data_IF_165522948460
#
_entry.id   IF_165522948460
#
_cell.length_a   1.000
_cell.length_b   1.000
_cell.length_c   1.000
_cell.angle_alpha   90.00
_cell.angle_beta   90.00
_cell.angle_gamma   90.00
#
_symmetry.space_group_name_H-M   'P 1'
#
loop_
_entity.id
_entity.type
_entity.pdbx_description
1 polymer ?
#
# COMPACT_ATOMS: atom_id res chain seq x y z
N UNK A 1 -6.80 -16.06 15.63
CA UNK A 1 -7.72 -14.87 15.02
C UNK A 1 -7.40 -14.91 13.23
N UNK A 2 -8.37 -15.24 12.65
CA UNK A 2 -8.87 -15.70 11.04
C UNK A 2 -7.82 -15.04 10.44
N UNK A 3 -7.21 -13.75 10.56
CA UNK A 3 -6.23 -13.13 9.92
C UNK A 3 -4.92 -13.42 10.13
N UNK A 4 -4.22 -13.86 11.08
CA UNK A 4 -3.23 -14.39 11.71
C UNK A 4 -2.85 -15.84 10.74
N UNK A 5 -4.11 -16.59 10.70
CA UNK A 5 -4.12 -17.84 10.17
C UNK A 5 -4.22 -17.71 8.80
N UNK A 6 -4.82 -16.63 7.95
CA UNK A 6 -4.59 -16.25 6.55
C UNK A 6 -3.29 -15.95 6.27
N UNK A 7 -2.97 -15.11 6.53
CA UNK A 7 -1.44 -14.34 6.06
C UNK A 7 0.03 -15.39 6.42
N UNK A 8 -0.22 -16.35 7.34
CA UNK A 8 0.75 -17.55 7.57
C UNK A 8 0.42 -18.51 6.66
N UNK A 9 -1.01 -19.13 6.18
CA UNK A 9 -0.91 -19.93 5.05
C UNK A 9 -0.85 -19.11 3.84
N UNK A 10 -1.02 -17.64 3.40
CA UNK A 10 -0.75 -17.33 2.06
C UNK A 10 1.35 -17.44 1.60
N UNK A 11 1.84 -16.95 3.13
CA UNK A 11 2.99 -17.28 2.74
C UNK A 11 3.72 -18.55 2.48
N UNK A 12 2.99 -19.94 3.17
CA UNK A 12 3.11 -21.31 3.22
C UNK A 12 2.73 -21.81 1.20
N UNK A 13 1.27 -21.12 1.41
CA UNK A 13 1.21 -21.73 0.02
C UNK A 13 2.13 -21.35 -1.18
N UNK A 14 2.63 -19.85 -1.41
CA UNK A 14 2.96 -19.20 -2.11
C UNK A 14 4.90 -19.86 -2.42
N UNK A 15 5.10 -20.59 -1.31
CA UNK A 15 6.67 -21.01 -1.25
C UNK A 15 7.75 -20.28 -1.91
N UNK A 16 7.53 -19.14 -1.57
CA UNK A 16 8.74 -18.48 -2.21
C UNK A 16 8.93 -18.12 -3.70
N UNK A 17 7.67 -18.52 -4.30
CA UNK A 17 7.33 -18.10 -5.69
C UNK A 17 6.86 -16.55 -5.94
N UNK A 18 6.10 -16.17 -5.10
CA UNK A 18 5.48 -15.05 -4.92
C UNK A 18 5.95 -13.83 -4.13
N UNK A 19 5.51 -12.77 -3.84
CA UNK A 19 5.73 -11.69 -3.00
C UNK A 19 4.32 -12.19 -2.36
N UNK A 20 4.42 -12.05 -1.03
CA UNK A 20 3.63 -11.73 -0.19
C UNK A 20 3.15 -10.22 0.89
N UNK A 21 2.27 -9.83 0.62
CA UNK A 21 2.01 -8.03 1.22
C UNK A 21 0.85 -8.21 1.83
N UNK A 22 0.79 -8.29 3.25
CA UNK A 22 -0.01 -8.48 4.27
C UNK A 22 -0.83 -7.31 4.56
N UNK A 23 -2.27 -7.50 4.23
CA UNK A 23 -3.13 -5.90 4.99
C UNK A 23 -3.43 -6.33 6.52
N UNK A 24 -2.16 -5.47 6.82
CA UNK A 24 -1.92 -5.12 8.85
C UNK A 24 -2.31 -3.93 9.12
N UNK A 25 -3.21 -3.39 7.86
CA UNK A 25 -4.08 -1.81 8.64
C UNK A 25 -4.98 -2.07 9.30
N UNK A 26 -5.04 -1.25 10.60
CA UNK A 26 -6.14 -0.75 11.60
C UNK A 26 -6.09 0.22 11.94
N UNK A 27 -7.77 0.76 12.22
CA UNK A 27 -7.89 2.01 13.27
C UNK A 27 -7.25 2.52 14.93
N UNK A 28 -6.59 1.21 15.28
CA UNK A 28 -5.96 1.12 16.06
C UNK A 28 -4.23 0.92 15.64
N UNK A 29 -3.84 1.66 16.12
CA UNK A 29 -2.20 2.11 15.98
C UNK A 29 -1.29 0.34 16.94
N UNK A 30 -2.02 0.32 17.84
CA UNK A 30 -1.46 -1.08 18.67
C UNK A 30 -1.92 -2.30 18.25
N UNK A 31 -3.38 -2.19 17.36
CA UNK A 31 -3.25 -3.88 16.12
C UNK A 31 -2.47 -3.68 15.29
N UNK A 32 -2.13 -2.54 14.18
CA UNK A 32 -1.78 -2.25 13.23
C UNK A 32 -0.06 -3.00 13.26
N UNK A 33 0.45 -2.89 14.80
CA UNK A 33 1.56 -2.64 14.74
C UNK A 33 1.95 -4.68 15.43
N UNK A 34 1.07 -4.79 15.96
CA UNK A 34 0.63 -6.56 16.40
C UNK A 34 0.14 -7.33 15.20
N UNK A 35 -0.15 -7.00 13.80
CA UNK A 35 -0.45 -7.46 12.68
C UNK A 35 0.44 -7.30 12.27
N UNK A 36 1.06 -6.16 12.03
CA UNK A 36 2.36 -6.11 11.03
C UNK A 36 3.95 -6.89 11.47
N UNK A 37 4.02 -6.89 12.74
CA UNK A 37 4.49 -7.78 13.77
C UNK A 37 4.70 -9.22 13.02
N UNK A 38 3.64 -9.48 13.02
CA UNK A 38 3.16 -11.02 12.82
C UNK A 38 3.34 -11.84 11.66
N UNK A 39 2.94 -10.54 10.63
CA UNK A 39 3.27 -10.60 9.33
C UNK A 39 5.17 -10.60 8.71
N UNK A 40 5.63 -9.89 10.02
CA UNK A 40 7.44 -10.19 9.22
C UNK A 40 7.66 -11.39 10.23
N UNK A 41 6.78 -11.74 11.37
CA UNK A 41 7.53 -13.25 11.99
C UNK A 41 7.47 -14.47 10.80
N UNK A 42 6.34 -14.17 10.08
CA UNK A 42 5.62 -15.03 9.35
C UNK A 42 6.59 -15.33 7.82
N UNK A 43 7.54 -14.33 7.93
CA UNK A 43 8.10 -14.12 6.52
C UNK A 43 7.13 -13.54 5.39
N UNK A 44 6.34 -12.43 5.79
CA UNK A 44 5.89 -11.66 4.58
C UNK A 44 7.01 -10.51 4.01
N UNK A 45 6.53 -10.44 2.48
CA UNK A 45 8.12 -9.59 2.14
C UNK A 45 7.20 -8.07 2.57
N UNK A 46 6.51 -7.84 2.61
CA UNK A 46 5.67 -6.51 2.55
C UNK A 46 4.14 -6.31 3.73
N UNK A 47 3.91 -4.93 4.43
CA UNK A 47 2.49 -4.99 4.65
C UNK A 47 2.23 -3.84 4.06
N UNK A 48 1.07 -3.74 3.69
CA UNK A 48 -0.23 -2.73 3.10
C UNK A 48 -1.18 -2.45 4.48
N UNK A 49 -0.70 -1.05 5.32
CA UNK A 49 -1.56 -0.29 5.53
C UNK A 49 -2.67 0.86 5.09
N UNK A 50 -3.89 -0.14 5.28
CA UNK A 50 -4.68 1.27 4.84
C UNK A 50 -5.16 2.26 6.26
N UNK A 51 -5.35 3.30 5.60
CA UNK A 51 -5.65 4.38 6.59
C UNK A 51 -6.71 4.45 7.94
N UNK A 52 -6.41 4.76 8.93
CA UNK A 52 -7.17 4.62 10.35
C UNK A 52 -8.66 5.45 9.46
N UNK A 53 -9.70 4.45 9.17
CA UNK A 53 -10.98 4.74 9.24
C UNK A 53 -11.94 4.76 10.20
N UNK A 54 -12.96 5.73 9.99
CA UNK A 54 -13.32 5.47 10.98
C UNK A 54 -13.62 6.49 11.88
N UNK A 55 -12.14 6.92 12.62
CA UNK A 55 -11.63 8.02 13.89
C UNK A 55 -10.91 9.28 12.65
N UNK A 56 -11.20 9.43 11.92
CA UNK A 56 -10.66 10.30 10.68
C UNK A 56 -9.53 11.09 11.40
N UNK A 57 -8.35 10.56 11.68
CA UNK A 57 -7.09 11.01 12.04
C UNK A 57 -6.93 12.45 11.15
N UNK A 58 -6.05 13.66 11.71
CA UNK A 58 -5.76 14.51 11.39
C UNK A 58 -4.31 14.25 10.51
N UNK A 59 -3.83 15.36 9.73
CA UNK A 59 -2.46 14.23 8.72
C UNK A 59 -1.09 14.37 9.79
N UNK A 60 -1.24 15.17 11.06
CA UNK A 60 -0.29 14.86 12.19
C UNK A 60 -0.63 13.81 13.04
N UNK A 61 -2.01 12.61 12.93
CA UNK A 61 -2.46 11.66 13.40
C UNK A 61 -1.65 10.78 12.51
N UNK A 62 -2.28 10.89 10.94
CA UNK A 62 -1.79 9.96 10.39
C UNK A 62 -0.78 9.44 10.41
N UNK A 63 0.70 10.49 10.58
CA UNK A 63 2.14 10.87 10.42
C UNK A 63 2.39 9.98 11.92
N UNK A 64 1.95 10.12 12.39
CA UNK A 64 2.34 9.68 14.06
C UNK A 64 1.84 8.06 14.01
N UNK A 65 0.85 7.57 13.18
CA UNK A 65 -0.05 6.43 12.76
C UNK A 65 1.30 5.46 12.43
N UNK A 66 1.70 6.35 11.08
CA UNK A 66 2.00 4.96 10.49
C UNK A 66 3.77 5.30 10.94
N UNK A 67 4.64 6.42 11.52
CA UNK A 67 5.78 5.71 11.79
C UNK A 67 5.89 5.03 12.86
N UNK A 68 5.15 4.76 14.10
CA UNK A 68 4.77 4.13 14.78
C UNK A 68 4.61 2.74 14.48
N UNK A 69 3.70 2.12 13.80
CA UNK A 69 3.77 0.79 13.10
C UNK A 69 5.50 0.55 12.44
N UNK A 70 6.03 1.68 10.93
CA UNK A 70 6.76 1.30 10.60
C UNK A 70 8.06 1.51 11.33
N UNK A 71 8.56 1.98 12.52
CA UNK A 71 9.29 1.98 13.72
C UNK A 71 9.42 0.66 13.89
N UNK A 72 8.05 -0.13 14.12
CA UNK A 72 7.84 -1.68 14.54
C UNK A 72 8.35 -2.67 14.18
N UNK A 73 8.49 -2.60 12.62
CA UNK A 73 8.91 -3.77 11.86
C UNK A 73 9.96 -3.24 10.64
N UNK A 74 10.67 -4.56 10.12
CA UNK A 74 11.98 -4.14 9.36
C UNK A 74 11.35 -3.88 8.05
N UNK A 75 10.51 -5.13 7.70
CA UNK A 75 9.47 -5.31 6.27
C UNK A 75 9.73 -4.13 5.29
N UNK A 76 9.37 -4.02 4.08
CA UNK A 76 8.28 -2.96 3.35
C UNK A 76 7.19 -2.31 3.67
N UNK A 77 6.66 -1.07 3.89
CA UNK A 77 5.00 -0.68 4.30
C UNK A 77 4.75 -0.19 2.70
N UNK A 78 3.16 -0.37 2.17
CA UNK A 78 3.06 0.04 1.54
C UNK A 78 1.75 1.09 2.00
N UNK A 79 1.68 2.06 1.76
CA UNK A 79 0.92 3.22 2.65
C UNK A 79 -0.49 2.88 1.78
N UNK A 80 -1.67 2.94 2.44
CA UNK A 80 -3.10 2.35 1.37
C UNK A 80 -4.02 3.89 1.60
N UNK A 81 -3.95 4.78 0.43
CA UNK A 81 -4.91 5.75 0.60
C UNK A 81 -6.49 5.60 0.20
N UNK A 82 -7.41 5.32 0.40
CA UNK A 82 -8.08 5.13 -0.05
C UNK A 82 -10.03 6.07 1.04
N UNK A 83 -10.07 7.18 0.46
CA UNK A 83 -10.66 8.51 1.10
C UNK A 83 -12.63 8.05 1.41
N UNK A 84 -12.40 7.10 0.32
CA UNK A 84 -14.02 6.62 -0.26
C UNK A 84 -14.59 5.53 0.83
N UNK A 85 -13.92 4.97 1.08
CA UNK A 85 -13.76 4.29 2.63
C UNK A 85 -13.30 4.16 3.70
N UNK A 86 -12.19 4.97 4.01
CA UNK A 86 -11.62 5.28 5.37
C UNK A 86 -12.20 6.80 5.97
N UNK A 87 -13.06 7.55 5.34
CA UNK A 87 -13.35 9.10 5.32
C UNK A 87 -12.37 9.51 5.94
N UNK A 88 -11.01 9.74 5.38
CA UNK A 88 -9.38 10.41 5.71
C UNK A 88 -9.07 10.18 4.17
N UNK A 89 -8.26 11.53 3.81
CA UNK A 89 -6.98 11.06 2.54
C UNK A 89 -6.12 11.51 3.56
N UNK A 90 -4.81 11.00 2.87
CA UNK A 90 -3.59 10.89 2.98
C UNK A 90 -2.75 11.86 2.27
N UNK A 91 -2.62 13.03 2.54
CA UNK A 91 -2.75 14.07 1.55
C UNK A 91 -0.82 14.15 1.25
N UNK A 92 -0.85 14.08 -0.32
CA UNK A 92 0.59 14.18 -0.89
C UNK A 92 1.82 14.87 -0.03
N UNK A 93 1.76 16.08 0.74
CA UNK A 93 2.90 16.37 1.62
C UNK A 93 3.13 15.17 2.53
N UNK A 94 1.88 15.01 3.59
CA UNK A 94 2.16 13.58 4.46
C UNK A 94 2.80 12.61 3.66
N UNK A 95 2.66 12.27 2.75
CA UNK A 95 3.01 10.49 2.03
C UNK A 95 4.71 11.00 1.83
N UNK A 96 4.84 12.02 1.29
CA UNK A 96 6.40 12.88 1.24
C UNK A 96 7.23 13.00 2.34
N UNK A 97 6.20 13.47 3.54
CA UNK A 97 7.37 12.97 4.64
C UNK A 97 7.48 12.06 5.84
N UNK A 98 6.34 11.07 5.67
CA UNK A 98 6.82 9.70 5.60
C UNK A 98 7.59 9.17 4.83
N UNK A 99 7.91 9.33 4.00
CA UNK A 99 8.76 8.52 3.00
C UNK A 99 10.52 9.00 3.44
N UNK A 100 10.52 10.28 3.57
CA UNK A 100 11.69 10.48 3.87
C UNK A 100 12.16 10.24 5.88
N UNK A 101 10.85 10.51 6.46
CA UNK A 101 11.19 9.56 8.09
C UNK A 101 11.43 8.49 7.77
N UNK A 102 10.70 7.26 7.21
CA UNK A 102 10.94 5.88 7.41
C UNK A 102 11.29 5.54 5.89
N UNK A 103 12.83 5.12 6.24
CA UNK A 103 13.09 4.37 5.07
C UNK A 103 12.40 2.63 4.72
N UNK A 104 11.73 2.45 5.73
CA UNK A 104 11.48 1.13 5.06
C UNK A 104 9.33 1.37 4.44
N UNK A 105 8.88 2.87 4.66
CA UNK A 105 7.59 3.35 3.68
C UNK A 105 8.09 3.91 2.55
N UNK A 106 8.23 2.47 1.55
CA UNK A 106 8.54 2.40 0.33
C UNK A 106 7.46 2.72 -0.84
N UNK A 107 6.31 2.69 -0.65
CA UNK A 107 5.25 2.42 -1.85
C UNK A 107 4.17 3.21 -1.29
N UNK A 108 3.06 3.83 -2.17
CA UNK A 108 1.24 3.66 -1.74
C UNK A 108 0.99 3.01 -2.73
N UNK A 109 -0.51 2.88 -2.08
CA UNK A 109 -1.64 2.07 -3.22
C UNK A 109 -2.26 3.59 -3.15
N UNK A 110 -2.90 3.89 -3.93
CA UNK A 110 -3.62 5.11 -3.96
C UNK A 110 -4.74 4.97 -5.08
N UNK A 111 -5.70 5.48 -3.94
CA UNK A 111 -7.18 4.76 -4.93
C UNK A 111 -8.30 5.72 -4.37
N UNK A 112 -7.88 7.08 -4.08
CA UNK A 112 -8.71 8.43 -4.08
C UNK A 112 -9.21 8.88 -5.12
N UNK A 113 -9.09 8.11 -6.57
CA UNK A 113 -9.68 8.92 -7.52
C UNK A 113 -8.85 9.86 -8.64
N UNK A 114 -8.05 10.29 -7.33
CA UNK A 114 -7.46 11.89 -8.07
C UNK A 114 -5.87 11.81 -8.45
N UNK A 115 -6.08 11.79 -10.20
CA UNK A 115 -5.21 11.99 -10.90
C UNK A 115 -4.19 13.15 -10.72
N UNK A 116 -4.64 13.97 -10.08
CA UNK A 116 -4.25 15.68 -9.76
C UNK A 116 -3.57 14.80 -8.48
N UNK A 117 -3.77 14.26 -7.25
CA UNK A 117 -3.09 13.96 -6.17
C UNK A 117 -1.91 13.06 -6.43
N UNK A 118 -2.01 12.07 -7.06
CA UNK A 118 -1.13 10.98 -7.72
C UNK A 118 0.15 12.19 -8.48
N UNK A 119 -0.15 12.75 -9.09
CA UNK A 119 0.67 13.39 -10.16
C UNK A 119 1.50 13.83 -8.49
N UNK A 120 0.75 15.06 -7.94
CA UNK A 120 1.78 15.66 -6.62
C UNK A 120 2.42 15.00 -6.02
N UNK A 121 1.92 13.56 -5.78
CA UNK A 121 3.06 12.20 -4.96
C UNK A 121 3.79 11.75 -5.49
N UNK A 122 3.68 11.88 -6.83
CA UNK A 122 5.02 11.46 -7.83
C UNK A 122 6.36 12.76 -7.42
N UNK A 123 5.43 13.92 -7.68
CA UNK A 123 6.61 14.91 -7.66
C UNK A 123 7.23 15.34 -6.57
N UNK A 124 6.64 14.94 -5.42
CA UNK A 124 7.01 15.08 -3.81
C UNK A 124 7.86 14.14 -3.35
N UNK A 125 7.62 12.56 -3.94
CA UNK A 125 8.34 11.31 -3.16
C UNK A 125 8.19 10.56 -4.64
N UNK A 126 9.54 11.12 -5.59
CA UNK A 126 9.65 10.24 -6.75
C UNK A 126 10.57 9.20 -6.19
N UNK A 127 11.12 8.96 -5.48
CA UNK A 127 11.55 7.83 -4.76
C UNK A 127 10.30 6.45 -4.36
N UNK A 128 9.24 6.74 -4.31
CA UNK A 128 8.57 6.14 -3.68
C UNK A 128 7.27 5.34 -5.04
N UNK A 129 7.17 4.02 -5.30
CA UNK A 129 6.26 3.78 -5.78
C UNK A 129 4.92 4.30 -5.49
N UNK A 130 4.29 4.47 -6.72
CA UNK A 130 3.23 4.44 -6.56
C UNK A 130 1.81 3.64 -7.54
N UNK A 131 1.46 2.97 -6.60
CA UNK A 131 0.63 1.74 -7.20
C UNK A 131 -0.84 2.03 -7.24
N UNK A 132 -1.07 1.86 -8.53
CA UNK A 132 -3.21 1.83 -8.51
C UNK A 132 -3.86 0.89 -7.41
N UNK A 133 -4.66 1.45 -7.02
CA UNK A 133 -5.90 0.70 -5.74
C UNK A 133 -6.85 0.63 -6.61
N UNK A 134 -6.93 1.07 -8.30
CA UNK A 134 -8.44 1.12 -8.77
C UNK A 134 -7.57 0.33 -10.32
N UNK A 135 -8.40 -0.71 -10.39
CA UNK A 135 -8.07 -1.29 -11.98
C UNK A 135 -8.51 -0.16 -12.68
N UNK A 136 -9.74 0.93 -12.93
CA UNK A 136 -10.02 1.48 -14.56
C UNK A 136 -8.89 2.63 -14.09
N UNK A 137 -8.08 2.66 -13.33
CA UNK A 137 -7.16 3.89 -13.00
C UNK A 137 -5.28 3.42 -13.50
N UNK A 138 -5.41 2.07 -13.64
CA UNK A 138 -4.20 1.37 -13.79
C UNK A 138 -3.30 2.33 -14.67
N UNK A 139 -4.09 2.25 -16.21
CA UNK A 139 -3.32 2.64 -17.46
C UNK A 139 -2.77 4.08 -16.77
N UNK A 140 -3.81 5.18 -16.60
CA UNK A 140 -3.74 6.78 -16.40
C UNK A 140 -3.03 6.84 -15.13
N UNK A 141 -3.18 5.95 -14.14
CA UNK A 141 -1.45 5.95 -13.33
C UNK A 141 -0.32 5.70 -13.51
N UNK A 142 -0.07 4.41 -14.79
CA UNK A 142 1.60 4.38 -15.12
C UNK A 142 1.74 5.40 -15.91
N UNK A 143 0.92 5.80 -16.67
CA UNK A 143 1.14 7.03 -17.50
C UNK A 143 1.58 8.20 -16.83
N UNK A 144 1.81 8.70 -15.82
CA UNK A 144 1.93 9.68 -14.86
C UNK A 144 3.54 8.94 -13.90
N UNK A 145 3.74 8.01 -14.00
CA UNK A 145 5.14 6.99 -13.40
C UNK A 145 4.75 6.15 -11.86
N UNK A 146 3.70 6.10 -12.57
CA UNK A 146 2.59 5.01 -11.27
C UNK A 146 3.63 3.72 -11.88
N UNK A 147 4.08 2.57 -10.90
CA UNK A 147 4.35 1.11 -11.26
C UNK A 147 3.65 0.15 -11.41
N UNK A 148 2.32 -0.13 -11.07
CA UNK A 148 1.21 -1.24 -11.23
C UNK A 148 -0.13 -1.31 -10.60
N UNK A 149 -0.47 -2.04 -9.88
CA UNK A 149 -1.71 -2.06 -9.42
C UNK A 149 -1.75 -3.50 -8.87
N UNK A 150 -2.49 -3.20 -7.66
CA UNK A 150 -3.05 -3.83 -6.50
C UNK A 150 -4.85 -4.02 -6.83
N UNK A 151 -4.83 -5.09 -7.59
CA UNK A 151 -6.23 -5.51 -9.11
C UNK A 151 -7.10 -6.19 -7.77
N UNK A 152 -8.66 -5.61 -7.72
CA UNK A 152 -9.77 -6.57 -7.89
C UNK A 152 -9.90 -7.80 -9.23
N UNK A 153 -9.66 -7.07 -10.30
CA UNK A 153 -9.71 -7.74 -11.58
C UNK A 153 -8.83 -8.88 -11.31
N UNK A 154 -7.52 -8.98 -11.04
CA UNK A 154 -6.57 -9.93 -11.05
C UNK A 154 -6.81 -11.43 -10.19
N UNK A 155 -8.15 -11.18 -9.32
CA UNK A 155 -8.64 -12.55 -8.62
C UNK A 155 -9.26 -13.39 -9.86
N UNK A 156 -9.87 -13.08 -11.03
CA UNK A 156 -10.81 -13.28 -11.56
C UNK A 156 -9.74 -13.70 -13.10
N UNK A 157 -9.19 -12.41 -13.42
CA UNK A 157 -8.10 -12.44 -14.61
C UNK A 157 -6.68 -12.12 -14.56
N UNK A 158 -5.76 -12.65 -13.64
CA UNK A 158 -4.67 -12.04 -13.48
C UNK A 158 -3.75 -12.10 -15.13
N UNK A 159 -4.03 -13.25 -15.39
CA UNK A 159 -2.90 -12.75 -16.85
C UNK A 159 -3.28 -11.34 -17.47
N UNK A 160 -4.48 -11.62 -17.98
CA UNK A 160 -4.77 -9.77 -18.47
C UNK A 160 -4.47 -8.66 -17.65
N UNK A 161 -4.57 -8.81 -16.28
CA UNK A 161 -3.67 -7.81 -15.69
C UNK A 161 -2.57 -7.35 -15.83
N UNK A 162 -2.16 -8.74 -15.57
CA UNK A 162 -0.64 -9.07 -15.64
C UNK A 162 0.06 -8.48 -16.59
N UNK A 163 -0.54 -8.89 -17.95
CA UNK A 163 -0.34 -8.32 -19.27
C UNK A 163 0.18 -6.80 -19.88
N UNK A 164 -1.39 -6.38 -19.18
CA UNK A 164 -1.27 -4.69 -18.76
C UNK A 164 0.07 -4.03 -18.59
N UNK A 165 -0.13 -4.42 -17.57
CA UNK A 165 1.06 -3.68 -16.54
C UNK A 165 2.56 -4.25 -16.74
N UNK A 166 2.82 -5.53 -17.92
CA UNK A 166 3.80 -5.46 -18.41
C UNK A 166 4.08 -4.85 -19.61
N UNK A 167 2.78 -4.28 -20.37
CA UNK A 167 2.75 -4.05 -21.69
C UNK A 167 3.25 -2.47 -21.41
N UNK A 168 2.55 -1.81 -19.98
CA UNK A 168 2.93 -0.60 -19.72
C UNK A 168 4.32 0.03 -19.52
N UNK A 169 5.17 -0.80 -18.71
CA UNK A 169 5.88 -0.87 -18.12
C UNK A 169 7.41 -1.24 -19.14
N UNK A 170 6.94 -1.74 -20.49
CA UNK A 170 7.70 -1.78 -21.60
C UNK A 170 7.42 -0.62 -22.39
N UNK A 171 6.95 0.16 -21.91
CA UNK A 171 5.94 1.37 -23.18
C UNK A 171 5.65 0.73 -24.57
N UNK A 172 4.95 0.06 -24.44
CA UNK A 172 4.43 -0.82 -25.87
C UNK A 172 3.21 -0.43 -26.30
#
# INVERSE_FOLDING_TARGET
>A
RVEVKVIQKAVEFSKGKLKVIAGTGSNSTAEAIRLSKHAQEVGCDGVLLVAPYYNKPTQKGLSLHYKEVANAINIPVVLYNIQGRSAVNIEPKTIAQLAKDCKNIVAVKEASGSLDQMSQIRLLAPEMDLISGDDALTVPIMAIGGTGVISVLSNICPKVVADLVNAMLKKD
#
